data_IF_133118853462
#
_entry.id   IF_133118853462
#
_cell.length_a   1.000
_cell.length_b   1.000
_cell.length_c   1.000
_cell.angle_alpha   90.00
_cell.angle_beta   90.00
_cell.angle_gamma   90.00
#
_symmetry.space_group_name_H-M   'P 1'
#
loop_
_entity.id
_entity.type
_entity.pdbx_description
1 polymer ?
#
# COMPACT_ATOMS: atom_id res chain seq x y z
N UNK A 1 49.25 37.52 25.81
CA UNK A 1 48.24 36.77 24.90
C UNK A 1 48.39 35.76 23.83
N UNK A 2 48.67 34.76 24.36
CA UNK A 2 49.09 33.73 23.51
C UNK A 2 48.87 32.51 24.24
N UNK A 3 48.67 32.28 25.34
CA UNK A 3 48.25 30.66 25.95
C UNK A 3 46.88 30.65 26.31
N UNK A 4 45.79 31.36 26.39
CA UNK A 4 44.45 30.89 25.75
C UNK A 4 43.90 30.95 24.61
N UNK A 5 44.81 31.28 23.58
CA UNK A 5 44.64 30.59 22.24
C UNK A 5 45.03 29.14 21.80
N UNK A 6 45.87 28.57 22.65
CA UNK A 6 46.01 27.21 22.19
C UNK A 6 44.54 26.20 23.15
N UNK A 7 44.09 26.45 23.95
CA UNK A 7 42.84 25.89 24.31
C UNK A 7 41.60 25.99 23.89
N UNK A 8 41.19 27.09 22.89
CA UNK A 8 40.43 26.92 22.14
C UNK A 8 40.47 26.52 21.01
N UNK A 9 41.39 26.21 20.15
CA UNK A 9 41.93 24.95 18.99
C UNK A 9 41.66 23.49 19.38
N UNK A 10 41.88 23.43 20.85
CA UNK A 10 41.45 21.77 21.18
C UNK A 10 40.45 22.06 20.86
N UNK A 11 39.27 22.82 21.07
CA UNK A 11 38.12 22.33 21.97
C UNK A 11 37.11 21.77 20.54
N UNK A 12 37.47 22.33 19.69
CA UNK A 12 36.99 22.24 17.93
C UNK A 12 36.94 21.26 17.22
N UNK A 13 38.03 19.89 17.69
CA UNK A 13 38.37 18.87 17.12
C UNK A 13 37.61 17.73 17.69
N UNK A 14 36.79 17.79 17.90
CA UNK A 14 35.94 16.45 19.06
C UNK A 14 34.53 16.75 18.44
N UNK A 15 34.42 17.53 17.49
CA UNK A 15 32.82 17.84 17.12
C UNK A 15 32.12 17.03 15.18
N UNK A 16 33.13 16.25 15.06
CA UNK A 16 33.49 15.61 13.78
C UNK A 16 32.96 13.75 14.21
N UNK A 17 32.15 13.37 13.14
CA UNK A 17 31.16 12.04 13.63
C UNK A 17 30.76 11.83 14.20
N UNK A 18 29.14 12.25 14.55
CA UNK A 18 27.67 11.92 14.48
C UNK A 18 26.94 12.62 13.51
N UNK A 19 27.31 11.95 12.14
CA UNK A 19 26.84 11.96 11.31
C UNK A 19 25.96 10.35 11.62
N UNK A 20 24.74 10.49 12.42
CA UNK A 20 24.05 9.37 12.12
C UNK A 20 23.61 9.00 11.02
N UNK A 21 23.97 8.42 9.81
CA UNK A 21 23.26 7.98 8.89
C UNK A 21 21.90 7.41 9.40
N UNK A 22 21.21 7.70 8.71
CA UNK A 22 20.07 7.10 9.32
C UNK A 22 19.56 6.31 7.97
N UNK A 23 19.91 5.03 8.13
CA UNK A 23 19.99 4.29 7.75
C UNK A 23 18.85 3.75 7.10
N UNK A 24 18.01 4.54 5.86
CA UNK A 24 17.24 4.06 5.69
C UNK A 24 16.62 2.79 5.87
N UNK A 25 15.75 2.36 6.64
CA UNK A 25 15.34 0.65 6.83
C UNK A 25 14.45 0.05 5.40
N UNK A 26 15.39 -0.12 4.45
CA UNK A 26 14.76 -1.15 3.96
C UNK A 26 14.10 -2.02 4.66
N UNK A 27 12.93 -2.25 4.66
CA UNK A 27 12.33 -2.89 5.90
C UNK A 27 12.54 -4.66 4.95
N UNK A 28 13.35 -5.35 6.26
CA UNK A 28 13.97 -6.73 5.80
C UNK A 28 12.39 -7.20 4.63
N UNK A 29 12.55 -7.93 3.72
CA UNK A 29 11.59 -8.18 2.57
C UNK A 29 11.03 -9.35 3.60
N UNK A 30 9.87 -9.00 3.99
CA UNK A 30 9.23 -10.60 4.80
C UNK A 30 8.56 -11.57 3.49
N UNK A 31 9.02 -12.82 3.94
CA UNK A 31 8.53 -13.87 3.16
C UNK A 31 6.99 -13.58 2.73
N UNK A 32 6.54 -14.06 1.77
CA UNK A 32 5.43 -13.87 1.54
C UNK A 32 4.30 -14.64 2.22
N UNK A 33 3.39 -14.07 2.92
CA UNK A 33 2.29 -15.42 3.85
C UNK A 33 1.62 -16.37 2.60
N UNK A 34 1.76 -17.47 2.82
CA UNK A 34 0.30 -18.16 2.04
C UNK A 34 -0.92 -18.29 2.94
N UNK A 35 -2.13 -18.03 2.24
CA UNK A 35 -3.07 -18.05 3.21
C UNK A 35 -4.31 -19.29 2.90
N UNK A 36 -5.32 -19.62 3.34
CA UNK A 36 -5.81 -20.48 3.50
C UNK A 36 -6.48 -20.62 1.57
N UNK A 37 -6.41 -19.89 1.13
CA UNK A 37 -6.84 -19.77 -0.86
C UNK A 37 -5.51 -19.99 -1.70
N UNK A 38 -4.23 -20.48 -1.05
CA UNK A 38 -3.03 -20.66 -1.61
C UNK A 38 -2.37 -19.33 -2.16
N UNK A 39 -3.14 -18.13 -1.71
CA UNK A 39 -2.68 -16.80 -1.70
C UNK A 39 -0.86 -15.87 -1.34
N UNK A 40 0.06 -15.78 -2.26
CA UNK A 40 1.27 -15.68 -1.65
C UNK A 40 0.91 -13.72 -1.79
N UNK A 41 0.47 -13.45 0.02
CA UNK A 41 0.88 -12.00 -0.13
C UNK A 41 1.74 -11.75 0.96
N UNK A 42 2.02 -10.18 1.26
CA UNK A 42 2.77 -9.73 2.00
C UNK A 42 2.08 -8.49 2.49
N UNK A 43 2.21 -8.03 4.05
CA UNK A 43 1.55 -6.67 4.29
C UNK A 43 3.14 -5.19 4.53
N UNK A 44 3.27 -4.65 3.64
CA UNK A 44 4.59 -3.76 3.70
C UNK A 44 3.99 -2.35 4.01
N UNK A 45 4.82 -1.54 5.01
CA UNK A 45 4.37 -0.48 4.79
C UNK A 45 4.31 0.51 3.87
N UNK A 46 3.50 1.70 3.62
CA UNK A 46 3.26 2.08 2.38
C UNK A 46 3.38 3.93 2.86
N UNK A 47 4.69 4.45 2.59
CA UNK A 47 4.27 5.98 3.10
C UNK A 47 3.49 7.02 2.13
N UNK A 48 2.74 7.46 3.07
CA UNK A 48 1.92 8.79 2.27
C UNK A 48 2.72 10.11 2.84
N UNK A 49 3.41 10.93 1.45
CA UNK A 49 3.89 11.94 1.71
C UNK A 49 3.07 13.35 1.81
N UNK A 50 2.60 13.75 2.27
CA UNK A 50 2.52 15.28 2.38
C UNK A 50 3.31 16.48 2.39
N UNK A 51 2.50 17.55 2.40
CA UNK A 51 3.56 19.23 1.77
C UNK A 51 4.28 19.28 3.37
N UNK A 52 3.72 18.84 4.60
CA UNK A 52 4.73 18.89 5.98
C UNK A 52 4.98 17.82 6.61
N UNK A 53 4.31 16.44 6.27
CA UNK A 53 4.61 15.26 7.10
C UNK A 53 4.48 13.66 6.25
N UNK A 54 5.36 13.03 6.38
CA UNK A 54 5.29 11.97 5.77
C UNK A 54 4.70 10.69 6.81
N UNK A 55 3.32 10.58 6.70
CA UNK A 55 2.53 9.48 7.47
C UNK A 55 3.03 7.98 6.72
N UNK A 56 2.56 6.74 7.34
CA UNK A 56 2.93 5.44 6.93
C UNK A 56 1.24 4.73 7.30
N UNK A 57 1.22 3.97 6.06
CA UNK A 57 -0.27 2.82 6.34
C UNK A 57 0.33 1.31 5.33
N UNK A 58 -0.32 0.32 6.19
CA UNK A 58 0.06 -0.63 5.62
C UNK A 58 -0.86 -1.20 4.15
N UNK A 59 -0.33 -1.72 3.56
CA UNK A 59 -0.45 -2.07 2.54
C UNK A 59 -0.67 -3.32 1.84
N UNK A 60 -1.84 -4.37 1.49
CA UNK A 60 -1.58 -5.56 1.25
C UNK A 60 -0.93 -6.08 -0.42
N UNK A 61 -0.25 -6.60 -0.20
CA UNK A 61 0.30 -7.18 -2.18
C UNK A 61 -0.28 -8.69 -2.24
N UNK A 62 -0.51 -8.98 -3.12
CA UNK A 62 -0.86 -9.99 -3.82
C UNK A 62 0.00 -10.84 -4.87
N UNK A 63 0.71 -11.43 -4.84
CA UNK A 63 1.78 -12.28 -5.78
C UNK A 63 0.71 -13.31 -6.88
N UNK A 64 0.37 -13.89 -6.48
CA UNK A 64 -0.59 -15.07 -7.27
C UNK A 64 -1.36 -14.25 -8.47
N UNK A 65 -1.10 -13.59 -9.12
CA UNK A 65 -1.98 -12.85 -10.35
C UNK A 65 -1.81 -12.58 -11.18
N UNK A 66 -2.85 -12.43 -12.10
CA UNK A 66 -2.63 -12.57 -13.72
C UNK A 66 -2.44 -11.27 -14.19
N UNK A 67 -2.42 -9.87 -13.46
CA UNK A 67 -2.46 -9.00 -13.58
C UNK A 67 -1.98 -7.92 -12.51
N UNK A 68 -1.54 -6.91 -12.67
CA UNK A 68 -1.85 -5.58 -11.95
C UNK A 68 -2.76 -5.24 -11.09
N UNK A 69 -3.55 -5.31 -12.28
CA UNK A 69 -5.00 -4.63 -12.11
C UNK A 69 -6.51 -5.60 -11.53
N UNK A 70 -5.58 -7.15 -11.16
CA UNK A 70 -6.48 -8.03 -10.39
C UNK A 70 -7.45 -7.42 -9.63
N UNK A 71 -6.72 -7.06 -8.28
CA UNK A 71 -7.48 -5.74 -7.38
C UNK A 71 -8.56 -5.08 -8.11
N UNK A 72 -8.01 -3.79 -8.68
CA UNK A 72 -9.24 -3.09 -9.67
C UNK A 72 -10.60 -4.03 -10.21
N UNK A 73 -10.61 -4.85 -10.79
CA UNK A 73 -11.35 -5.89 -11.49
C UNK A 73 -12.42 -6.77 -10.41
N UNK A 74 -11.32 -7.52 -9.21
CA UNK A 74 -12.25 -7.96 -7.68
C UNK A 74 -12.97 -6.48 -7.76
N UNK A 75 -12.90 -5.29 -7.54
CA UNK A 75 -13.53 -4.24 -6.70
C UNK A 75 -14.80 -3.98 -7.27
N UNK A 76 -14.25 -4.12 -8.73
CA UNK A 76 -15.34 -3.54 -9.88
C UNK A 76 -16.42 -4.64 -9.52
N UNK A 77 -16.23 -5.44 -10.23
CA UNK A 77 -17.01 -6.88 -10.07
C UNK A 77 -17.98 -7.01 -8.79
N UNK A 78 -17.07 -6.71 -7.93
CA UNK A 78 -18.13 -6.47 -5.95
C UNK A 78 -18.95 -5.46 -6.08
N UNK A 79 -18.60 -4.21 -6.04
CA UNK A 79 -18.48 -3.13 -5.54
C UNK A 79 -19.03 -2.36 -6.19
N UNK A 80 -19.07 -2.53 -7.90
CA UNK A 80 -19.42 -1.46 -8.43
C UNK A 80 -18.18 -0.62 -9.38
N UNK A 81 -18.46 0.34 -9.90
CA UNK A 81 -17.61 1.92 -10.25
C UNK A 81 -16.82 2.41 -9.03
N UNK A 82 -15.56 2.70 -9.09
CA UNK A 82 -14.92 3.46 -7.81
C UNK A 82 -15.26 4.69 -7.64
N UNK A 83 -14.90 5.35 -6.77
CA UNK A 83 -15.26 6.77 -6.04
C UNK A 83 -14.50 7.96 -6.66
N UNK A 84 -13.45 7.44 -6.76
CA UNK A 84 -12.43 8.05 -7.15
C UNK A 84 -10.71 7.09 -7.60
N UNK A 85 -10.48 8.30 -8.74
CA UNK A 85 -9.58 7.89 -9.82
C UNK A 85 -7.81 8.90 -9.36
N UNK A 86 -6.79 8.12 -9.04
CA UNK A 86 -5.79 9.32 -8.73
C UNK A 86 -4.56 8.54 -8.90
N UNK A 87 -3.43 9.01 -9.69
CA UNK A 87 -2.43 8.84 -9.98
C UNK A 87 -1.48 7.29 -9.06
N UNK A 88 -0.81 6.54 -10.07
CA UNK A 88 -0.22 5.17 -9.33
C UNK A 88 1.33 5.64 -8.71
N UNK A 89 1.30 5.72 -7.21
CA UNK A 89 2.54 5.66 -6.90
C UNK A 89 3.81 4.91 -7.12
N UNK A 90 3.58 4.07 -8.02
CA UNK A 90 4.51 2.81 -8.67
C UNK A 90 5.35 3.61 -9.82
N UNK A 91 4.74 4.95 -10.54
CA UNK A 91 5.22 5.90 -11.81
C UNK A 91 5.66 4.67 -13.15
N UNK A 92 5.11 3.15 -12.86
CA UNK A 92 5.58 2.89 -14.49
C UNK A 92 4.44 2.62 -15.10
N UNK A 93 4.24 3.37 -15.59
CA UNK A 93 3.07 2.67 -17.17
C UNK A 93 1.32 1.92 -16.72
N UNK A 94 1.16 2.26 -15.05
CA UNK A 94 0.88 1.41 -14.78
C UNK A 94 -1.11 1.74 -14.72
N UNK A 95 -1.73 1.16 -14.61
CA UNK A 95 -3.42 1.17 -13.93
C UNK A 95 -3.43 2.18 -12.91
N UNK A 96 -4.41 3.63 -12.84
CA UNK A 96 -4.50 4.37 -11.83
C UNK A 96 -4.82 3.80 -10.73
N UNK A 97 -4.27 4.66 -9.36
CA UNK A 97 -5.00 4.33 -8.45
C UNK A 97 -6.62 4.01 -8.57
N UNK A 98 -7.30 3.61 -7.98
CA UNK A 98 -8.32 3.10 -7.71
C UNK A 98 -9.17 3.22 -6.12
N UNK A 99 -10.49 4.05 -6.01
CA UNK A 99 -10.77 4.59 -4.85
C UNK A 99 -12.09 3.80 -4.51
N UNK A 100 -12.62 2.88 -3.61
CA UNK A 100 -14.37 3.19 -3.53
C UNK A 100 -14.17 3.89 -1.54
N UNK A 101 -14.49 4.74 -1.57
CA UNK A 101 -14.99 5.56 -0.32
C UNK A 101 -16.72 4.45 0.01
N UNK A 102 -16.92 4.65 1.30
CA UNK A 102 -18.20 4.57 2.24
C UNK A 102 -18.72 2.68 1.91
N UNK A 103 -17.94 1.98 1.47
CA UNK A 103 -18.00 0.28 1.27
C UNK A 103 -18.62 -0.13 2.64
N UNK A 104 -19.62 -1.14 2.56
CA UNK A 104 -19.83 -1.70 3.28
C UNK A 104 -19.37 -3.36 2.90
N UNK A 105 -18.07 -3.58 3.38
CA UNK A 105 -17.47 -4.42 3.07
C UNK A 105 -18.24 -5.83 3.82
N UNK A 106 -18.87 -6.16 4.79
CA UNK A 106 -19.53 -6.90 5.67
C UNK A 106 -20.95 -7.18 5.17
N UNK A 107 -21.75 -6.17 4.72
CA UNK A 107 -23.21 -6.01 5.22
C UNK A 107 -23.84 -5.93 6.58
N UNK A 108 -22.79 -5.45 6.99
CA UNK A 108 -23.02 -4.97 8.84
C UNK A 108 -23.17 -3.12 9.35
N UNK A 109 -22.79 -2.53 7.70
CA UNK A 109 -23.15 -1.36 8.05
C UNK A 109 -21.63 -0.42 8.30
N UNK A 110 -20.79 -1.42 8.46
CA UNK A 110 -18.99 -0.61 9.13
C UNK A 110 -18.98 -0.55 7.43
N UNK A 111 -18.23 1.10 7.37
CA UNK A 111 -18.01 1.86 6.49
C UNK A 111 -16.28 1.74 5.91
N UNK A 112 -15.72 1.27 5.05
CA UNK A 112 -14.29 1.83 4.70
C UNK A 112 -14.37 2.10 3.34
N UNK A 113 -13.03 2.69 3.43
CA UNK A 113 -12.43 3.29 1.98
C UNK A 113 -11.26 2.20 1.78
N UNK A 114 -11.55 1.51 0.42
CA UNK A 114 -10.71 0.74 -0.21
C UNK A 114 -10.04 1.22 -1.73
N UNK A 115 -8.63 1.11 -1.55
CA UNK A 115 -7.69 1.69 -2.72
C UNK A 115 -6.90 0.69 -2.90
N UNK A 116 -6.73 0.44 -4.11
CA UNK A 116 -6.20 -0.50 -4.84
C UNK A 116 -5.08 0.12 -6.04
N UNK A 117 -4.05 -0.40 -6.28
CA UNK A 117 -2.90 -0.14 -6.79
C UNK A 117 -2.36 -1.11 -7.27
N UNK A 118 -1.05 -1.20 -8.40
CA UNK A 118 -0.40 -2.61 -8.26
C UNK A 118 1.02 -1.79 -9.02
N UNK A 119 1.84 -2.71 -9.12
CA UNK A 119 3.21 -2.53 -10.07
C UNK A 119 3.28 -3.59 -10.52
N UNK A 120 3.79 -3.46 -12.12
CA UNK A 120 4.55 -4.60 -13.39
C UNK A 120 5.39 -4.02 -13.73
N UNK A 121 6.62 -4.64 -13.27
CA UNK A 121 7.77 -4.41 -13.30
C UNK A 121 8.99 -5.36 -13.52
N UNK A 122 9.92 -5.51 -14.12
CA UNK A 122 10.98 -6.69 -13.53
C UNK A 122 11.41 -6.90 -12.01
N UNK A 123 11.23 -5.78 -11.10
CA UNK A 123 11.73 -6.06 -9.92
C UNK A 123 10.54 -6.24 -9.06
N UNK A 124 9.30 -6.23 -10.07
CA UNK A 124 8.35 -6.30 -9.02
C UNK A 124 6.66 -6.47 -9.60
N UNK A 125 6.29 -7.67 -9.38
CA UNK A 125 4.61 -7.92 -9.87
C UNK A 125 3.64 -7.84 -8.96
N UNK A 126 2.79 -7.19 -8.60
CA UNK A 126 1.76 -7.68 -7.43
C UNK A 126 0.73 -6.64 -7.84
N UNK A 127 -0.71 -7.35 -7.42
CA UNK A 127 -1.76 -6.17 -6.73
C UNK A 127 -2.07 -6.10 -5.63
N UNK A 128 -2.21 -4.81 -5.47
CA UNK A 128 -2.38 -4.10 -3.69
C UNK A 128 -3.73 -3.82 -3.72
N UNK A 129 -4.09 -3.57 -2.30
CA UNK A 129 -4.95 -3.24 -1.42
C UNK A 129 -4.53 -1.88 -0.14
N UNK A 130 -5.21 -1.35 -0.07
CA UNK A 130 -5.20 -0.06 1.38
C UNK A 130 -6.12 0.03 2.06
N UNK A 131 -6.98 -0.51 3.50
CA UNK A 131 -8.23 -0.29 3.40
C UNK A 131 -8.04 0.82 4.79
N UNK A 132 -8.88 1.44 4.62
CA UNK A 132 -9.22 2.59 6.01
C UNK A 132 -10.69 2.52 6.23
N UNK A 133 -10.63 2.67 7.57
CA UNK A 133 -11.84 2.48 8.09
C UNK A 133 -12.85 3.92 8.11
N UNK A 134 -13.67 4.21 8.14
CA UNK A 134 -14.34 5.33 8.71
C UNK A 134 -14.06 6.05 9.48
N UNK A 135 -13.16 5.44 10.57
CA UNK A 135 -12.06 6.48 11.60
C UNK A 135 -11.22 7.05 11.37
N UNK A 136 -10.65 6.43 9.94
CA UNK A 136 -9.38 7.21 9.33
C UNK A 136 -8.28 5.80 9.91
N UNK A 137 -8.88 4.98 10.44
CA UNK A 137 -7.42 4.07 11.08
C UNK A 137 -7.53 3.27 9.97
N UNK A 138 -5.91 2.75 10.18
CA UNK A 138 -5.25 1.42 8.90
C UNK A 138 -6.06 0.33 8.96
N UNK A 139 -6.95 -0.06 8.25
CA UNK A 139 -7.35 -1.59 9.15
C UNK A 139 -6.75 -2.62 8.57
N UNK A 140 -5.00 -2.57 7.87
CA UNK A 140 -4.52 -3.75 7.97
C UNK A 140 -3.59 -3.26 9.08
N UNK A 141 -3.21 -2.75 10.15
CA UNK A 141 -2.29 -2.68 11.34
C UNK A 141 -2.68 -3.77 12.12
N UNK A 142 -1.40 -4.30 12.40
CA UNK A 142 -1.71 -5.26 13.27
C UNK A 142 -2.62 -5.72 14.60
N UNK A 143 -3.03 -4.59 14.80
CA UNK A 143 -3.94 -4.75 16.12
C UNK A 143 -4.98 -4.33 15.74
N UNK A 144 -5.60 -4.49 14.59
CA UNK A 144 -7.07 -3.24 14.11
C UNK A 144 -7.47 -5.06 14.31
N UNK A 145 -9.01 -4.69 15.03
CA UNK A 145 -9.94 -6.12 15.45
C UNK A 145 -10.58 -6.78 14.40
N UNK A 146 -10.16 -6.39 13.36
CA UNK A 146 -11.11 -7.15 11.93
C UNK A 146 -10.18 -7.36 11.03
N UNK A 147 -8.91 -7.17 11.48
CA UNK A 147 -7.56 -7.18 10.53
C UNK A 147 -7.96 -8.59 9.37
N UNK A 148 -7.84 -9.56 10.11
CA UNK A 148 -7.73 -10.88 9.52
C UNK A 148 -8.73 -11.10 8.70
N UNK A 149 -10.47 -10.97 9.37
CA UNK A 149 -11.42 -10.67 8.62
C UNK A 149 -11.63 -10.01 7.40
N UNK A 150 -10.56 -9.03 7.59
CA UNK A 150 -10.89 -8.03 5.86
C UNK A 150 -9.92 -8.93 4.92
N UNK A 151 -8.72 -9.42 5.62
CA UNK A 151 -7.85 -10.00 4.80
C UNK A 151 -8.38 -11.55 4.10
N UNK A 152 -9.10 -11.92 4.88
CA UNK A 152 -9.58 -13.23 4.49
C UNK A 152 -10.74 -13.08 3.62
N UNK A 153 -11.80 -11.68 3.69
CA UNK A 153 -12.67 -11.61 2.74
C UNK A 153 -12.07 -10.82 1.74
N UNK A 154 -11.21 -10.20 1.36
CA UNK A 154 -10.53 -9.17 -0.15
C UNK A 154 -10.00 -10.72 -0.77
N UNK A 155 -9.00 -11.29 -0.11
CA UNK A 155 -8.34 -13.12 -0.43
C UNK A 155 -9.39 -13.64 -0.86
N UNK A 156 -10.29 -13.94 -0.45
CA UNK A 156 -11.38 -14.88 -0.97
C UNK A 156 -11.96 -14.37 -2.41
N UNK A 157 -12.32 -13.21 -2.01
CA UNK A 157 -13.06 -12.69 -3.55
C UNK A 157 -11.76 -12.46 -4.73
N UNK A 158 -10.82 -12.05 -4.44
CA UNK A 158 -9.70 -12.22 -5.11
C UNK A 158 -9.40 -13.30 -6.45
N UNK A 159 -9.57 -14.71 -4.88
CA UNK A 159 -9.21 -15.77 -5.94
C UNK A 159 -10.69 -16.89 -6.48
N UNK A 160 -11.69 -17.02 -5.69
CA UNK A 160 -12.51 -17.35 -5.92
C UNK A 160 -13.54 -16.96 -7.40
N UNK A 161 -13.10 -15.28 -7.77
CA UNK A 161 -13.64 -15.23 -9.10
C UNK A 161 -12.74 -15.07 -9.94
N UNK A 162 -13.24 -16.40 -10.88
CA UNK A 162 -12.34 -16.58 -11.97
C UNK A 162 -12.91 -15.37 -12.96
N UNK A 163 -12.48 -14.44 -12.92
CA UNK A 163 -12.08 -13.40 -13.68
C UNK A 163 -12.15 -13.45 -15.24
N UNK A 164 -13.25 -13.93 -15.92
CA UNK A 164 -13.01 -14.19 -17.01
C UNK A 164 -12.50 -12.37 -17.75
N UNK A 165 -11.30 -13.05 -18.90
CA UNK A 165 -10.60 -11.53 -19.47
C UNK A 165 -12.02 -10.76 -20.35
N UNK A 166 -12.62 -9.82 -19.53
CA UNK A 166 -13.32 -9.02 -20.02
C UNK A 166 -13.13 -7.38 -21.01
N UNK A 167 -12.75 -7.39 -21.41
CA UNK A 167 -12.15 -6.06 -22.23
C UNK A 167 -12.63 -4.99 -21.81
N UNK A 168 -14.20 -4.98 -21.58
CA UNK A 168 -15.43 -3.67 -21.23
C UNK A 168 -14.51 -3.47 -19.80
N UNK A 169 -14.23 -3.99 -18.95
CA UNK A 169 -13.43 -3.62 -17.88
C UNK A 169 -11.88 -2.66 -17.91
N UNK A 170 -11.37 -3.20 -18.94
CA UNK A 170 -10.06 -2.26 -19.47
C UNK A 170 -10.53 -1.03 -20.39
N UNK A 171 -11.74 -1.07 -20.26
CA UNK A 171 -12.20 0.11 -21.22
C UNK A 171 -12.42 0.96 -20.58
N UNK A 172 -13.63 0.61 -19.64
CA UNK A 172 -14.03 1.21 -18.21
C UNK A 172 -13.07 1.86 -17.61
N UNK A 173 -11.86 1.25 -16.89
CA UNK A 173 -10.92 1.80 -16.62
C UNK A 173 -9.72 2.60 -17.53
N UNK A 174 -9.47 3.29 -18.38
CA UNK A 174 -9.59 4.21 -19.54
C UNK A 174 -10.13 5.38 -20.04
N UNK A 175 -11.58 5.56 -19.81
CA UNK A 175 -12.25 6.06 -20.37
C UNK A 175 -12.97 6.79 -19.21
N UNK A 176 -13.42 6.50 -17.85
CA UNK A 176 -13.90 7.09 -16.71
C UNK A 176 -12.80 7.72 -16.07
N UNK A 177 -12.83 8.89 -15.99
CA UNK A 177 -12.09 9.99 -15.42
C UNK A 177 -12.41 9.64 -13.60
#
# INVERSE_FOLDING_TARGET
MYTIMRSIILLCLTFSFFCCSQKNQYGTKKAPVINKYQQKYSITTFPIVTTKDTTSINEIRFFTIKSCADTHKMMYENYGLWTNKLDSEYLTHSFPRLVWSDLDLFGDGQLFSVITDGKESKDAYFASLIIVGSDNKDCLHKNYPNREKIIQLLSKKLFENNFSINQSFYQILRTQS
#
